data_IF_773008206903
#
_entry.id   IF_773008206903
#
_cell.length_a   1.000
_cell.length_b   1.000
_cell.length_c   1.000
_cell.angle_alpha   90.00
_cell.angle_beta   90.00
_cell.angle_gamma   90.00
#
_symmetry.space_group_name_H-M   'P 1'
#
loop_
_entity.id
_entity.type
_entity.pdbx_description
1 polymer ?
#
# COMPACT_ATOMS: atom_id res chain seq x y z
N UNK A 1 2.47 18.93 8.74
CA UNK A 1 3.94 19.46 8.30
C UNK A 1 4.06 18.00 7.46
N UNK A 2 4.05 17.93 6.32
CA UNK A 2 4.93 17.05 5.64
C UNK A 2 5.71 17.17 4.53
N UNK A 3 6.34 18.34 4.45
CA UNK A 3 6.86 18.92 4.11
C UNK A 3 8.93 18.25 4.24
N UNK A 4 9.00 17.66 4.70
CA UNK A 4 10.12 16.73 5.27
C UNK A 4 10.84 16.03 4.20
N UNK A 5 9.90 15.30 3.97
CA UNK A 5 10.24 14.16 2.63
C UNK A 5 10.74 14.40 1.48
N UNK A 6 10.07 15.58 1.28
CA UNK A 6 10.91 16.25 0.14
C UNK A 6 12.17 16.80 -0.20
N UNK A 7 12.23 17.42 0.99
CA UNK A 7 13.97 17.86 1.69
C UNK A 7 14.24 17.18 1.79
N UNK A 8 14.29 15.51 1.83
CA UNK A 8 15.14 14.39 3.01
C UNK A 8 15.49 13.23 2.16
N UNK A 9 14.49 13.11 0.74
CA UNK A 9 14.33 11.78 -0.30
C UNK A 9 15.59 12.30 -1.06
N UNK A 10 16.42 11.10 -1.36
CA UNK A 10 17.45 11.45 -2.35
C UNK A 10 17.43 10.37 -2.85
N UNK A 11 17.31 10.62 -4.11
CA UNK A 11 17.03 9.11 -4.77
C UNK A 11 18.13 8.31 -5.20
N UNK A 12 19.69 9.41 -4.81
CA UNK A 12 20.73 8.37 -4.97
C UNK A 12 21.03 7.44 -3.63
N UNK A 13 20.13 7.74 -2.36
CA UNK A 13 20.37 7.07 -1.28
C UNK A 13 19.17 6.26 -1.23
N UNK A 14 18.52 5.87 -2.49
CA UNK A 14 17.61 4.42 -2.34
C UNK A 14 18.63 2.82 -1.73
N UNK A 15 19.65 2.60 -1.87
CA UNK A 15 19.98 1.54 -1.13
C UNK A 15 20.03 1.81 0.11
N UNK A 16 20.53 2.83 0.35
CA UNK A 16 20.49 3.25 2.26
C UNK A 16 19.48 2.87 2.87
N UNK A 17 18.31 3.09 2.18
CA UNK A 17 16.95 3.27 2.72
C UNK A 17 16.27 2.10 2.57
N UNK A 18 16.29 1.21 1.44
CA UNK A 18 16.28 0.22 1.59
C UNK A 18 16.97 -0.83 2.81
N UNK A 19 18.25 -0.81 3.25
CA UNK A 19 18.91 -1.30 3.76
C UNK A 19 18.66 -0.87 4.98
N UNK A 20 18.39 0.01 5.30
CA UNK A 20 17.66 0.51 6.93
C UNK A 20 16.30 -0.36 6.90
N UNK A 21 15.72 -0.20 6.19
CA UNK A 21 14.12 -0.94 6.40
C UNK A 21 14.16 -2.25 6.50
N UNK A 22 15.01 -3.06 5.67
CA UNK A 22 15.07 -4.70 6.26
C UNK A 22 15.70 -4.63 6.96
N UNK A 23 16.72 -4.23 8.06
CA UNK A 23 17.51 -4.11 9.10
C UNK A 23 16.80 -4.74 10.36
N UNK A 24 15.31 -4.56 10.21
CA UNK A 24 14.76 -5.09 11.21
C UNK A 24 14.34 -4.13 13.08
N UNK A 25 15.46 -2.79 13.10
CA UNK A 25 15.39 -1.74 13.66
C UNK A 25 14.62 -1.17 14.47
N UNK A 26 13.62 -0.97 12.98
CA UNK A 26 12.91 0.37 13.17
C UNK A 26 11.66 -0.23 13.70
N UNK A 27 10.90 0.60 14.44
CA UNK A 27 9.52 0.61 14.72
C UNK A 27 8.15 0.69 13.10
N UNK A 28 6.99 0.44 13.70
CA UNK A 28 6.09 0.47 12.38
C UNK A 28 5.92 2.37 12.13
N UNK A 29 6.31 2.86 12.98
CA UNK A 29 6.44 4.28 12.83
C UNK A 29 7.29 4.70 12.05
N UNK A 30 8.04 4.30 12.15
CA UNK A 30 9.59 4.77 11.44
C UNK A 30 9.89 3.88 9.71
N UNK A 31 9.08 2.70 9.73
CA UNK A 31 9.24 2.29 8.98
C UNK A 31 7.88 2.44 7.32
N UNK A 32 6.84 3.20 8.33
CA UNK A 32 5.77 3.73 7.56
C UNK A 32 6.49 5.31 6.93
N UNK A 33 7.38 5.86 7.98
CA UNK A 33 7.82 7.16 7.61
C UNK A 33 8.96 6.73 6.67
N UNK A 34 9.75 5.86 6.53
CA UNK A 34 11.01 5.74 5.91
C UNK A 34 10.07 5.22 4.27
N UNK A 35 9.01 4.68 4.43
CA UNK A 35 8.23 4.07 3.34
C UNK A 35 8.08 5.06 2.52
N UNK A 36 7.55 6.18 2.87
CA UNK A 36 6.99 7.60 2.40
C UNK A 36 8.21 7.95 1.62
N UNK A 37 9.02 7.87 2.41
CA UNK A 37 10.37 8.61 1.37
C UNK A 37 11.07 7.82 0.61
N UNK A 38 10.80 6.85 0.62
CA UNK A 38 11.42 5.60 -0.33
C UNK A 38 10.42 5.87 -1.84
N UNK A 39 9.31 5.85 -1.19
CA UNK A 39 8.00 6.06 -2.28
C UNK A 39 8.51 7.30 -3.37
N UNK A 40 8.29 8.50 -2.28
CA UNK A 40 8.88 9.92 -2.88
C UNK A 40 9.93 9.70 -3.93
N UNK A 41 11.18 9.16 -3.54
CA UNK A 41 12.42 9.23 -4.00
C UNK A 41 12.86 8.11 -5.52
N UNK A 42 11.86 7.42 -5.49
CA UNK A 42 11.44 6.41 -6.61
C UNK A 42 10.30 7.58 -7.18
N UNK A 43 9.84 8.62 -7.62
CA UNK A 43 8.93 9.37 -8.45
C UNK A 43 9.84 10.48 -8.83
N UNK A 44 11.03 10.83 -7.96
CA UNK A 44 11.54 11.62 -8.58
C UNK A 44 13.04 11.28 -9.12
N UNK A 45 13.24 9.63 -9.01
CA UNK A 45 13.90 8.78 -9.36
C UNK A 45 14.06 9.00 -11.47
N UNK A 46 14.66 9.66 -12.08
CA UNK A 46 14.82 9.66 -13.77
C UNK A 46 15.09 7.92 -14.31
N UNK A 47 14.42 7.59 -15.03
CA UNK A 47 14.24 6.51 -15.77
C UNK A 47 12.75 5.78 -15.74
N UNK A 48 13.29 4.60 -16.50
CA UNK A 48 12.04 3.49 -16.32
C UNK A 48 11.96 3.00 -14.50
N UNK A 49 10.84 3.12 -14.14
CA UNK A 49 10.97 2.17 -12.82
C UNK A 49 10.20 0.78 -12.95
N UNK A 50 9.78 0.31 -14.18
CA UNK A 50 9.71 -0.84 -14.31
C UNK A 50 11.23 -1.99 -14.46
N UNK A 51 12.49 -1.20 -15.05
CA UNK A 51 13.32 -1.56 -14.68
C UNK A 51 14.58 -1.71 -13.69
N UNK A 52 14.35 -1.14 -13.06
CA UNK A 52 14.82 -0.56 -11.45
C UNK A 52 14.36 -1.84 -10.70
N UNK A 53 15.13 -2.97 -10.30
CA UNK A 53 15.23 -3.58 -9.07
C UNK A 53 14.90 -3.79 -7.72
N UNK A 54 15.18 -2.70 -7.18
CA UNK A 54 15.13 -1.95 -6.37
C UNK A 54 13.40 -1.21 -5.91
N UNK A 55 13.27 -0.95 -7.32
CA UNK A 55 11.44 -0.66 -7.00
C UNK A 55 10.97 -1.89 -6.88
N UNK A 56 10.94 -3.08 -7.83
CA UNK A 56 10.60 -4.40 -7.71
C UNK A 56 10.27 -4.77 -5.89
N UNK A 57 11.79 -4.36 -5.64
CA UNK A 57 11.78 -4.88 -4.09
C UNK A 57 10.89 -4.14 -3.10
N UNK A 58 10.34 -2.77 -3.37
CA UNK A 58 9.75 -1.89 -3.18
C UNK A 58 8.49 -2.50 -2.99
N UNK A 59 8.08 -2.58 -4.30
CA UNK A 59 6.59 -3.35 -4.29
C UNK A 59 6.60 -4.89 -3.85
N UNK A 60 7.11 -5.44 -3.68
CA UNK A 60 7.56 -6.57 -3.01
C UNK A 60 7.55 -6.41 -1.49
N UNK A 61 8.04 -5.23 -0.47
CA UNK A 61 7.77 -5.32 1.14
C UNK A 61 6.22 -4.58 0.82
N UNK A 62 6.19 -3.93 0.38
CA UNK A 62 4.24 -3.12 0.33
C UNK A 62 3.35 -3.92 0.41
N UNK A 63 3.41 -4.88 -0.93
CA UNK A 63 2.71 -6.00 -0.77
C UNK A 63 2.75 -7.14 0.29
N UNK A 64 3.65 -7.32 0.85
CA UNK A 64 3.86 -8.39 2.24
C UNK A 64 3.22 -7.74 3.21
N UNK A 65 3.52 -6.48 3.62
CA UNK A 65 3.08 -5.55 4.64
C UNK A 65 2.18 -4.58 4.59
N UNK A 66 1.05 -5.16 3.40
CA UNK A 66 -0.16 -4.28 2.85
C UNK A 66 -0.86 -3.22 4.20
N UNK A 67 -1.02 -3.86 5.24
CA UNK A 67 -1.55 -3.33 6.49
C UNK A 67 -1.35 -2.27 6.85
N UNK A 68 0.04 -2.48 7.50
CA UNK A 68 1.22 -1.09 7.76
C UNK A 68 0.81 0.08 6.81
N UNK A 69 1.27 -0.65 5.79
CA UNK A 69 1.35 0.79 4.71
C UNK A 69 0.01 0.76 3.51
N UNK A 70 -1.18 0.87 4.13
CA UNK A 70 -2.40 0.81 3.44
C UNK A 70 -2.90 2.41 3.18
N UNK A 71 -2.19 2.80 4.36
CA UNK A 71 -2.28 4.64 3.64
C UNK A 71 -1.42 5.30 2.68
N UNK A 72 -0.17 4.32 2.81
CA UNK A 72 0.96 5.09 1.44
C UNK A 72 0.65 4.54 0.76
N UNK A 73 -0.21 3.26 0.01
CA UNK A 73 -0.46 2.68 -1.02
C UNK A 73 -1.88 3.20 -1.64
N UNK A 74 -3.14 3.50 -0.85
CA UNK A 74 -3.47 4.25 -1.05
C UNK A 74 -4.04 5.77 -1.87
N UNK A 75 -3.23 6.87 -0.92
CA UNK A 75 -2.62 7.74 -1.02
C UNK A 75 -1.93 8.22 -2.61
N UNK A 76 -1.01 7.67 -2.32
CA UNK A 76 0.59 7.21 -3.89
C UNK A 76 -0.66 6.87 -4.67
N UNK A 77 -1.69 6.05 -4.93
CA UNK A 77 -2.25 5.49 -5.76
C UNK A 77 -3.32 5.95 -6.51
N UNK A 78 -3.60 7.15 -5.86
CA UNK A 78 -4.35 8.78 -6.76
C UNK A 78 -5.45 8.64 -7.24
N UNK A 79 -6.35 7.84 -6.53
CA UNK A 79 -7.71 6.96 -7.44
C UNK A 79 -9.01 7.92 -7.83
N UNK A 80 -8.63 8.63 -7.22
CA UNK A 80 -9.67 10.46 -7.42
C UNK A 80 -9.67 11.23 -8.67
N UNK A 81 -8.49 10.41 -9.43
CA UNK A 81 -7.95 11.35 -10.52
C UNK A 81 -7.87 9.78 -11.53
N UNK A 82 -8.10 10.36 -12.76
CA UNK A 82 -7.96 9.91 -13.80
C UNK A 82 -6.08 9.45 -14.22
N UNK A 83 -5.53 8.55 -15.05
CA UNK A 83 -3.80 8.59 -14.77
C UNK A 83 -3.66 9.35 -16.44
N UNK A 84 -3.18 10.32 -15.86
CA UNK A 84 -2.43 11.34 -17.31
C UNK A 84 -1.00 11.61 -16.56
N UNK A 85 -0.62 12.90 -17.43
CA UNK A 85 0.95 14.06 -17.43
C UNK A 85 1.09 14.40 -16.06
N UNK A 86 -0.22 14.25 -15.36
CA UNK A 86 0.24 14.84 -13.89
C UNK A 86 0.12 13.93 -13.03
N UNK A 87 0.12 12.87 -13.19
CA UNK A 87 0.04 11.47 -12.21
C UNK A 87 1.71 11.40 -12.06
N UNK A 88 1.67 10.92 -10.67
CA UNK A 88 2.74 10.23 -10.22
C UNK A 88 3.50 9.06 -10.86
N UNK A 89 5.05 9.15 -11.31
CA UNK A 89 5.12 8.07 -11.86
C UNK A 89 5.02 6.54 -11.20
N UNK A 90 4.90 6.52 -9.56
CA UNK A 90 4.56 5.57 -9.37
C UNK A 90 3.59 5.39 -8.88
N UNK A 91 2.23 5.73 -9.94
CA UNK A 91 0.93 5.69 -9.50
C UNK A 91 0.48 4.35 -9.99
N UNK A 92 1.01 4.07 -11.19
CA UNK A 92 0.09 2.74 -12.09
C UNK A 92 0.69 1.79 -11.48
N UNK A 93 1.48 1.49 -10.16
CA UNK A 93 2.10 0.29 -10.01
C UNK A 93 1.10 0.37 -8.68
N UNK A 94 1.15 1.20 -7.63
CA UNK A 94 0.15 1.16 -6.59
C UNK A 94 -1.23 0.95 -6.73
N UNK A 95 -1.89 1.60 -7.78
CA UNK A 95 -3.13 1.35 -8.31
C UNK A 95 -2.90 -0.30 -8.59
N UNK A 96 -2.03 -1.01 -8.89
CA UNK A 96 -2.32 -2.76 -8.78
C UNK A 96 -2.01 -3.21 -7.66
N UNK A 97 -1.42 -2.42 -6.56
CA UNK A 97 -1.24 -3.45 -5.20
C UNK A 97 -3.15 -2.70 -4.27
N UNK A 98 -3.61 -1.58 -5.13
CA UNK A 98 -4.70 -1.41 -4.73
C UNK A 98 -5.95 -2.50 -5.14
N UNK A 99 -5.64 -2.90 -6.30
CA UNK A 99 -6.62 -3.80 -6.94
C UNK A 99 -6.46 -5.21 -6.46
N UNK A 100 -4.77 -5.76 -6.06
CA UNK A 100 -5.05 -7.03 -5.29
C UNK A 100 -5.48 -7.07 -4.11
N UNK A 101 -5.19 -5.64 -3.20
CA UNK A 101 -5.90 -5.87 -1.81
C UNK A 101 -7.18 -5.25 -1.60
N UNK A 102 -8.20 -4.94 -2.53
CA UNK A 102 -9.25 -4.26 -2.11
C UNK A 102 -9.91 -4.90 -1.10
N UNK A 103 -10.38 -6.20 -0.43
CA UNK A 103 -10.93 -6.59 0.57
C UNK A 103 -9.74 -6.30 1.76
N UNK A 104 -8.67 -5.69 2.15
CA UNK A 104 -7.99 -5.22 3.33
C UNK A 104 -7.61 -4.04 3.38
N UNK A 105 -8.25 -2.58 2.39
CA UNK A 105 -7.99 -1.75 1.81
C UNK A 105 -9.22 -0.81 1.99
N UNK A 106 -10.28 -1.59 2.02
CA UNK A 106 -11.70 -1.38 1.63
C UNK A 106 -12.14 -1.37 2.77
N UNK A 107 -11.95 -0.87 3.93
CA UNK A 107 -13.02 -1.02 5.24
C UNK A 107 -14.51 -0.97 5.49
N UNK A 108 -15.00 -1.05 4.13
CA UNK A 108 -16.05 -1.34 4.23
C UNK A 108 -16.47 -2.92 3.39
N UNK A 109 -15.55 -3.73 3.34
CA UNK A 109 -15.80 -4.96 2.88
C UNK A 109 -15.80 -6.07 3.63
N UNK A 110 -15.48 -5.81 5.01
CA UNK A 110 -15.94 -6.71 6.12
C UNK A 110 -17.17 -6.92 6.34
N UNK A 111 -18.00 -6.50 5.92
CA UNK A 111 -19.83 -6.39 6.19
C UNK A 111 -20.80 -7.49 5.98
N UNK A 112 -20.00 -8.81 5.29
CA UNK A 112 -20.98 -9.38 4.82
C UNK A 112 -21.03 -10.79 5.06
N UNK A 113 -20.20 -11.40 5.88
CA UNK A 113 -19.65 -12.77 6.01
C UNK A 113 -20.39 -13.28 7.18
N UNK A 114 -21.38 -12.40 8.09
CA UNK A 114 -22.21 -13.54 9.41
C UNK A 114 -23.55 -13.20 8.76
N UNK A 115 -24.16 -13.68 8.06
CA UNK A 115 -26.00 -14.04 7.73
C UNK A 115 -25.36 -15.89 8.07
N UNK A 116 -25.19 -16.59 8.75
CA UNK A 116 -24.75 -17.86 9.31
C UNK A 116 -26.65 -18.42 10.11
N UNK A 117 -27.34 -18.93 9.21
CA UNK A 117 -28.29 -20.26 9.09
C UNK A 117 -29.29 -19.85 10.60
N UNK A 118 -30.42 -19.81 10.59
CA UNK A 118 -31.17 -20.35 11.16
C UNK A 118 -31.97 -21.28 10.16
N UNK A 119 -31.97 -22.73 10.39
CA UNK A 119 -33.51 -23.35 9.71
C UNK A 119 -34.72 -23.60 10.48
N UNK A 120 -36.01 -23.34 10.51
CA UNK A 120 -36.86 -23.24 10.64
C UNK A 120 -37.54 -24.24 10.53
N UNK A 121 -36.81 -25.63 11.29
CA UNK A 121 -37.11 -26.97 11.00
C UNK A 121 -38.83 -27.32 11.41
N UNK A 122 -39.71 -28.12 10.97
CA UNK A 122 -41.02 -28.44 11.40
C UNK A 122 -41.42 -28.69 12.38
N UNK A 123 -41.90 -28.31 13.23
CA UNK A 123 -43.13 -28.96 14.24
C UNK A 123 -44.45 -29.31 13.96
N UNK A 124 -44.94 -29.90 13.17
CA UNK A 124 -46.11 -30.74 13.11
C UNK A 124 -46.86 -30.97 14.34
N UNK A 125 -48.09 -31.12 15.04
CA UNK A 125 -48.71 -31.75 15.85
C UNK A 125 -48.71 -31.52 16.72
N UNK A 126 -49.79 -32.23 18.07
CA UNK A 126 -51.00 -31.41 17.74
C UNK A 126 -51.58 -31.81 19.36
N UNK A 127 -53.10 -31.03 19.71
CA UNK A 127 -54.02 -31.69 20.30
C UNK A 127 -54.71 -30.52 20.97
#
# INVERSE_FOLDING_TARGET
MQDWEWEVADPFRLDDYLNAYQGGELSDDERFTLMETIIQAFDDLPGPLEADERWQATLSILDENIDLHAYSVWYWSDLEYELGDETWRVTPFLRKLVQKHQGRLDPQSESQDQDGGEPDDARESPS
#
